data_IF_247696396306
#
_entry.id   IF_247696396306
#
_cell.length_a   1.000
_cell.length_b   1.000
_cell.length_c   1.000
_cell.angle_alpha   90.00
_cell.angle_beta   90.00
_cell.angle_gamma   90.00
#
_symmetry.space_group_name_H-M   'P 1'
#
loop_
_entity.id
_entity.type
_entity.pdbx_description
1 polymer ?
#
# COMPACT_ATOMS: atom_id res chain seq x y z
N UNK A 1 9.45 2.63 18.28
CA UNK A 1 9.12 1.15 18.32
C UNK A 1 8.70 -0.02 18.85
N UNK A 2 7.83 -0.09 19.84
CA UNK A 2 7.90 -1.31 21.03
C UNK A 2 8.89 -2.93 20.35
N UNK A 3 9.01 -3.48 21.31
CA UNK A 3 9.70 -4.40 20.89
C UNK A 3 8.51 -5.68 20.75
N UNK A 4 7.41 -5.58 21.20
CA UNK A 4 6.06 -6.06 20.52
C UNK A 4 5.38 -6.36 19.15
N UNK A 5 5.45 -4.86 18.70
CA UNK A 5 5.19 -4.19 17.73
C UNK A 5 6.34 -5.27 16.25
N UNK A 6 7.25 -5.24 16.63
CA UNK A 6 8.65 -5.14 15.57
C UNK A 6 8.22 -7.05 15.67
N UNK A 7 7.70 -7.72 16.77
CA UNK A 7 7.60 -9.02 16.59
C UNK A 7 6.47 -9.39 15.39
N UNK A 8 5.50 -8.86 16.02
CA UNK A 8 4.27 -9.14 15.30
C UNK A 8 4.48 -8.68 13.51
N UNK A 9 5.06 -7.33 13.45
CA UNK A 9 4.57 -7.29 12.31
C UNK A 9 5.91 -8.12 11.54
N UNK A 10 6.98 -8.12 12.11
CA UNK A 10 8.06 -9.81 11.09
C UNK A 10 7.18 -10.82 11.38
N UNK A 11 5.96 -11.50 12.42
CA UNK A 11 5.61 -13.12 12.19
C UNK A 11 4.28 -12.45 11.12
N UNK A 12 3.71 -11.22 10.69
CA UNK A 12 2.74 -10.95 9.69
C UNK A 12 3.63 -11.17 8.06
N UNK A 13 4.41 -10.36 7.91
CA UNK A 13 5.51 -10.62 6.69
C UNK A 13 6.00 -11.76 6.71
N UNK A 14 6.05 -13.02 7.68
CA UNK A 14 6.18 -14.41 7.49
C UNK A 14 5.21 -15.17 6.73
N UNK A 15 4.43 -14.44 7.45
CA UNK A 15 2.90 -15.61 6.73
C UNK A 15 3.05 -15.09 5.76
N UNK A 16 2.75 -13.88 5.30
CA UNK A 16 2.17 -13.60 3.99
C UNK A 16 3.22 -14.10 2.87
N UNK A 17 4.39 -13.69 3.30
CA UNK A 17 5.58 -14.28 2.47
C UNK A 17 5.39 -15.94 2.06
N UNK A 18 5.40 -16.81 3.43
CA UNK A 18 5.36 -18.12 3.66
C UNK A 18 4.43 -18.81 2.68
N UNK A 19 2.87 -18.22 2.92
CA UNK A 19 2.04 -18.69 2.68
C UNK A 19 1.66 -18.52 0.86
N UNK A 20 2.07 -16.99 0.49
CA UNK A 20 2.38 -16.81 -0.99
C UNK A 20 3.24 -17.36 -2.10
N UNK A 21 3.67 -18.37 -1.48
CA UNK A 21 4.49 -19.21 -2.57
C UNK A 21 3.89 -20.26 -3.03
N UNK A 22 2.05 -20.51 -2.80
CA UNK A 22 1.58 -20.55 -3.88
C UNK A 22 0.90 -19.88 -5.04
N UNK A 23 1.66 -18.98 -4.84
CA UNK A 23 0.82 -17.95 -6.20
C UNK A 23 -0.30 -17.16 -5.66
N UNK A 24 -0.49 -17.21 -4.31
CA UNK A 24 -2.20 -16.23 -4.38
C UNK A 24 -1.31 -15.28 -3.42
N UNK A 25 -2.36 -14.29 -3.38
CA UNK A 25 -2.54 -13.13 -1.98
C UNK A 25 -2.97 -14.07 -0.93
N UNK A 26 -2.29 -13.33 -0.13
CA UNK A 26 -2.74 -13.96 1.67
C UNK A 26 -2.67 -12.36 2.43
N UNK A 27 -3.72 -11.98 3.32
CA UNK A 27 -3.54 -11.04 4.08
C UNK A 27 -3.26 -11.66 5.58
N UNK A 28 -2.87 -10.48 6.26
CA UNK A 28 -2.64 -10.86 7.66
C UNK A 28 -3.06 -9.81 8.07
N UNK A 29 -3.77 -9.39 9.86
CA UNK A 29 -4.51 -8.50 10.27
C UNK A 29 -4.16 -8.64 11.56
N UNK A 30 -3.81 -7.32 12.43
CA UNK A 30 -3.21 -7.23 14.03
C UNK A 30 -3.67 -6.17 14.37
N UNK A 31 -4.28 -5.91 15.96
CA UNK A 31 -4.21 -4.86 15.94
C UNK A 31 -2.85 -3.94 16.73
N UNK A 32 -2.85 -3.30 16.00
CA UNK A 32 -1.30 -1.89 16.81
C UNK A 32 -1.47 -1.96 18.09
N UNK A 33 -2.63 -1.30 18.55
CA UNK A 33 -2.76 -1.00 19.55
C UNK A 33 -2.35 -1.95 20.78
N UNK A 34 -2.36 -3.16 20.50
CA UNK A 34 -2.69 -4.15 21.23
C UNK A 34 -1.58 -5.02 21.08
N UNK A 35 -1.25 -4.87 19.99
CA UNK A 35 -0.32 -6.35 19.13
C UNK A 35 -0.94 -7.31 19.38
N UNK A 36 -2.21 -7.41 18.58
CA UNK A 36 -3.07 -8.72 18.87
C UNK A 36 -3.27 -9.49 17.39
N UNK A 37 -2.94 -10.65 17.32
CA UNK A 37 -3.45 -10.97 16.12
C UNK A 37 -5.08 -11.06 15.94
N UNK A 38 -6.03 -11.04 15.01
CA UNK A 38 -6.79 -10.60 14.31
C UNK A 38 -7.29 -11.69 14.05
N UNK A 39 -6.82 -11.87 12.60
CA UNK A 39 -7.57 -12.52 11.28
C UNK A 39 -6.32 -12.83 10.36
N UNK A 40 -6.32 -13.77 9.55
CA UNK A 40 -5.84 -13.89 8.11
C UNK A 40 -6.73 -14.58 6.80
N UNK A 41 -6.45 -14.30 5.92
CA UNK A 41 -7.34 -14.62 4.87
C UNK A 41 -6.71 -14.78 3.27
N UNK A 42 -7.20 -15.75 2.84
CA UNK A 42 -7.11 -15.87 0.97
C UNK A 42 -7.92 -15.90 0.22
N UNK A 43 -8.13 -15.33 -0.60
CA UNK A 43 -9.26 -15.37 -1.70
C UNK A 43 -9.10 -16.48 -2.40
N UNK A 44 -7.98 -17.24 -2.66
CA UNK A 44 -7.37 -18.37 -3.77
C UNK A 44 -6.86 -17.56 -4.99
N UNK A 45 -7.04 -15.91 -4.92
CA UNK A 45 -6.51 -15.47 -6.05
C UNK A 45 -4.60 -14.80 -6.15
N UNK A 46 -4.10 -15.05 -7.62
CA UNK A 46 -2.92 -14.18 -7.19
C UNK A 46 -2.71 -12.64 -7.14
N UNK A 47 -4.24 -12.02 -7.09
CA UNK A 47 -4.26 -10.41 -7.67
C UNK A 47 -5.45 -9.66 -6.48
N UNK A 48 -5.46 -10.61 -5.99
CA UNK A 48 -6.92 -10.20 -4.95
C UNK A 48 -6.68 -10.94 -3.75
N UNK A 49 -6.76 -9.90 -2.29
CA UNK A 49 -7.56 -10.32 -1.26
C UNK A 49 -8.08 -9.27 -0.63
N UNK A 50 -9.61 -9.72 -0.18
CA UNK A 50 -9.89 -9.33 0.42
C UNK A 50 -10.02 -8.77 2.12
N UNK A 51 -10.59 -7.72 2.94
CA UNK A 51 -10.25 -8.13 4.56
C UNK A 51 -10.72 -9.14 4.80
N UNK A 52 -10.72 -9.98 5.97
CA UNK A 52 -11.07 -11.00 6.76
C UNK A 52 -12.23 -10.77 7.34
N UNK A 53 -13.74 -11.23 6.76
CA UNK A 53 -14.99 -11.19 7.72
C UNK A 53 -14.58 -10.95 9.23
N UNK A 54 -13.78 -11.44 9.70
CA UNK A 54 -14.19 -11.50 11.17
C UNK A 54 -13.32 -9.94 11.81
N UNK A 55 -12.88 -9.36 10.76
CA UNK A 55 -12.06 -8.15 10.93
C UNK A 55 -12.83 -6.73 10.64
N UNK A 56 -13.86 -7.11 9.47
CA UNK A 56 -14.37 -6.19 9.07
C UNK A 56 -14.76 -4.88 10.40
N UNK A 57 -15.74 -5.63 10.94
CA UNK A 57 -16.49 -4.31 11.94
C UNK A 57 -15.40 -3.45 12.72
N UNK A 58 -14.28 -3.77 13.01
CA UNK A 58 -12.96 -3.23 13.19
C UNK A 58 -12.63 -2.32 12.26
N UNK A 59 -12.20 -2.76 11.52
CA UNK A 59 -11.49 -1.93 10.31
C UNK A 59 -12.53 -0.81 9.65
N UNK A 60 -13.78 -1.23 10.12
CA UNK A 60 -14.94 0.18 9.78
C UNK A 60 -14.89 1.23 11.08
N UNK A 61 -14.37 1.07 12.47
CA UNK A 61 -14.10 1.48 13.38
C UNK A 61 -13.27 2.61 13.00
N UNK A 62 -13.50 3.89 13.17
CA UNK A 62 -12.27 5.32 13.24
C UNK A 62 -11.46 4.91 14.83
N UNK A 63 -11.78 4.11 15.85
CA UNK A 63 -11.35 4.51 16.86
C UNK A 63 -10.11 3.07 17.16
N UNK A 64 -10.35 2.08 16.18
CA UNK A 64 -9.24 1.12 15.95
C UNK A 64 -8.06 1.25 15.11
N UNK A 65 -6.99 0.53 15.40
CA UNK A 65 -5.91 0.65 14.69
C UNK A 65 -5.18 -1.05 14.08
N UNK A 66 -5.92 -0.97 13.09
CA UNK A 66 -5.70 -2.70 12.19
C UNK A 66 -4.65 -2.46 11.17
N UNK A 67 -3.65 -2.73 11.42
CA UNK A 67 -2.33 -3.59 10.27
C UNK A 67 -2.79 -4.61 9.55
N UNK A 68 -3.55 -3.91 8.01
CA UNK A 68 -2.88 -5.35 7.28
C UNK A 68 -1.74 -5.19 6.34
N UNK A 69 -1.53 -6.66 6.68
CA UNK A 69 -0.48 -7.02 5.59
C UNK A 69 -1.10 -7.90 4.77
N UNK A 70 -0.41 -7.66 3.41
CA UNK A 70 -0.54 -8.98 2.26
C UNK A 70 0.75 -9.20 1.77
N UNK A 71 0.22 -10.02 0.42
CA UNK A 71 1.59 -10.35 -0.08
C UNK A 71 1.46 -9.82 -1.78
N UNK A 72 2.30 -9.73 -2.65
CA UNK A 72 1.38 -9.62 -4.22
C UNK A 72 2.80 -10.28 -4.90
N UNK A 73 2.58 -11.68 -5.29
CA UNK A 73 3.20 -12.89 -5.88
C UNK A 73 4.12 -12.21 -6.84
N UNK A 74 3.47 -11.09 -7.75
CA UNK A 74 3.95 -10.43 -8.72
C UNK A 74 4.92 -9.32 -7.87
N UNK A 75 5.69 -8.44 -8.95
CA UNK A 75 6.77 -7.29 -8.39
C UNK A 75 5.81 -6.14 -8.52
N UNK A 76 4.51 -5.94 -7.62
CA UNK A 76 3.61 -4.72 -7.62
C UNK A 76 4.29 -3.72 -6.13
N UNK A 77 4.08 -2.78 -6.29
CA UNK A 77 3.74 -1.69 -5.06
C UNK A 77 2.58 -1.43 -4.44
N UNK A 78 2.04 -1.22 -4.18
CA UNK A 78 0.71 -1.26 -3.33
C UNK A 78 -0.48 -0.35 -4.62
N UNK A 79 -1.28 -1.22 -4.61
CA UNK A 79 -2.09 -1.19 -5.66
C UNK A 79 -3.19 -0.03 -5.54
N UNK A 80 -4.34 0.16 -6.15
CA UNK A 80 -5.40 1.53 -5.98
C UNK A 80 -6.33 1.03 -4.81
N UNK A 81 -6.60 -0.41 -5.15
CA UNK A 81 -7.57 -1.22 -4.72
C UNK A 81 -6.77 -0.82 -2.40
N UNK A 82 -5.95 -1.30 -2.72
CA UNK A 82 -4.74 -0.96 -1.17
C UNK A 82 -5.34 0.61 -0.78
N UNK A 83 -5.21 1.63 -1.70
CA UNK A 83 -5.30 2.79 -1.23
C UNK A 83 -6.63 3.15 -1.18
N UNK A 84 -7.26 2.54 -1.63
CA UNK A 84 -8.96 2.31 -1.58
C UNK A 84 -9.16 1.68 0.43
N UNK A 85 -8.92 0.91 0.09
CA UNK A 85 -8.76 0.32 1.34
C UNK A 85 -8.38 0.85 2.85
N UNK A 86 -7.34 1.52 2.61
CA UNK A 86 -7.14 2.59 3.89
C UNK A 86 -7.77 3.75 3.90
N UNK A 87 -8.45 4.45 2.72
CA UNK A 87 -9.65 5.55 2.76
C UNK A 87 -10.76 5.15 3.30
N UNK A 88 -11.23 4.33 2.75
CA UNK A 88 -12.78 3.22 3.22
C UNK A 88 -13.11 2.65 4.50
N UNK A 89 -12.29 2.29 4.76
CA UNK A 89 -12.04 1.68 6.56
C UNK A 89 -11.07 2.89 7.42
N UNK A 90 -12.04 3.28 8.32
CA UNK A 90 -11.65 4.33 9.41
C UNK A 90 -10.67 2.84 10.15
N UNK A 91 -10.74 2.00 10.62
CA UNK A 91 -10.00 1.34 11.32
C UNK A 91 -8.81 0.64 10.67
N UNK A 92 -8.30 0.86 9.75
CA UNK A 92 -7.42 0.18 9.32
C UNK A 92 -6.32 1.69 8.85
N UNK A 93 -5.09 1.75 9.64
CA UNK A 93 -4.04 2.62 10.01
C UNK A 93 -3.10 2.35 9.26
N UNK A 94 -2.27 1.22 8.65
CA UNK A 94 -1.38 0.93 8.16
C UNK A 94 -2.09 -0.31 7.17
N UNK A 95 -1.31 -0.53 5.55
CA UNK A 95 -1.47 -1.57 5.01
C UNK A 95 0.42 -1.42 4.28
N UNK A 96 0.94 -3.10 4.29
CA UNK A 96 1.81 -3.32 4.24
C UNK A 96 1.76 -4.16 2.89
N UNK A 97 2.09 -3.82 1.82
CA UNK A 97 2.32 -5.27 0.55
C UNK A 97 3.81 -5.93 0.84
N UNK A 98 4.02 -7.07 0.55
CA UNK A 98 5.30 -7.41 0.09
C UNK A 98 5.72 -8.69 -0.59
N UNK A 99 6.84 -8.41 -1.73
CA UNK A 99 7.08 -9.24 -2.80
C UNK A 99 7.62 -10.19 -2.22
N UNK A 100 7.44 -11.58 -2.92
CA UNK A 100 8.58 -12.34 -2.58
C UNK A 100 9.80 -12.42 -3.31
N UNK A 101 10.19 -10.95 -4.26
CA UNK A 101 11.72 -10.55 -4.09
C UNK A 101 11.82 -10.03 -3.44
N UNK A 102 11.51 -9.60 -2.29
CA UNK A 102 11.98 -8.81 -1.23
C UNK A 102 11.64 -7.63 -0.73
N UNK A 103 10.62 -6.89 -1.99
CA UNK A 103 10.25 -5.71 -2.10
C UNK A 103 8.92 -5.32 -0.54
N UNK A 104 9.14 -4.65 -0.16
CA UNK A 104 8.07 -3.98 0.55
C UNK A 104 7.50 -2.56 0.19
N UNK A 105 6.31 -2.36 0.59
CA UNK A 105 5.33 -1.18 0.30
C UNK A 105 5.03 -0.84 1.33
N UNK A 106 4.85 -0.28 2.17
CA UNK A 106 3.92 -0.10 3.46
C UNK A 106 3.84 1.89 3.33
N UNK A 107 1.85 1.79 3.36
CA UNK A 107 1.49 3.17 3.75
C UNK A 107 0.54 3.24 5.08
N UNK A 108 1.08 4.50 5.77
CA UNK A 108 0.38 4.92 7.14
C UNK A 108 -0.63 5.47 6.95
N UNK A 109 -1.91 5.83 7.42
CA UNK A 109 -2.65 7.17 7.64
C UNK A 109 -2.26 8.10 8.43
N UNK A 110 -2.28 9.52 8.21
CA UNK A 110 -2.00 10.33 8.77
C UNK A 110 -3.33 11.05 9.40
N UNK A 111 -3.08 11.78 10.64
CA UNK A 111 -4.34 12.20 11.46
C UNK A 111 -4.99 13.69 10.12
N UNK A 112 -4.44 14.23 8.91
CA UNK A 112 -5.15 15.19 8.45
C UNK A 112 -6.16 14.35 7.18
N UNK A 113 -6.48 13.31 7.37
CA UNK A 113 -7.44 12.09 6.55
C UNK A 113 -9.18 12.64 7.00
N UNK A 114 -9.29 13.35 8.05
CA UNK A 114 -10.58 13.06 8.12
C UNK A 114 -11.54 13.91 7.66
N UNK A 115 -11.29 14.56 6.75
CA UNK A 115 -12.24 15.15 5.46
C UNK A 115 -12.51 15.48 4.17
N UNK A 116 -11.93 15.10 3.40
CA UNK A 116 -11.81 15.58 2.03
C UNK A 116 -10.88 14.48 1.06
N UNK A 117 -11.12 13.26 1.32
CA UNK A 117 -9.78 12.48 0.64
C UNK A 117 -10.02 11.58 -0.39
N UNK A 118 -11.93 12.00 -0.39
CA UNK A 118 -11.51 10.49 -2.02
C UNK A 118 -12.06 11.97 -3.24
N UNK A 119 -12.20 12.71 -2.91
CA UNK A 119 -12.09 13.54 -4.05
C UNK A 119 -11.28 14.53 -4.36
N UNK A 120 -10.38 14.12 -3.54
CA UNK A 120 -8.56 14.85 -3.36
C UNK A 120 -7.99 13.77 -4.40
N UNK A 121 -7.73 12.49 -4.08
CA UNK A 121 -7.54 11.29 -4.30
C UNK A 121 -8.18 11.01 -5.66
N UNK A 122 -9.02 11.07 -6.24
CA UNK A 122 -9.72 10.92 -7.46
C UNK A 122 -9.20 11.97 -8.26
N UNK A 123 -9.40 13.39 -8.12
CA UNK A 123 -8.81 14.39 -8.44
C UNK A 123 -7.13 14.36 -8.96
N UNK A 124 -6.25 13.97 -7.84
CA UNK A 124 -4.79 13.15 -7.83
C UNK A 124 -5.15 12.06 -8.82
N UNK A 125 -5.48 11.15 -9.09
CA UNK A 125 -5.82 9.79 -9.91
C UNK A 125 -5.60 10.21 -11.33
N UNK A 126 -7.16 11.01 -11.17
CA UNK A 126 -7.17 12.04 -12.46
C UNK A 126 -6.26 12.48 -13.34
N UNK A 127 -5.60 13.93 -12.24
CA UNK A 127 -4.28 14.24 -13.29
C UNK A 127 -3.43 13.64 -13.12
N UNK A 128 -3.07 12.53 -12.05
CA UNK A 128 -2.34 11.42 -12.61
C UNK A 128 -2.13 10.46 -14.08
N UNK A 129 -3.38 10.20 -14.16
CA UNK A 129 -3.97 9.18 -15.09
C UNK A 129 -3.79 9.87 -16.93
N UNK A 130 -3.58 11.28 -16.39
CA UNK A 130 -4.11 12.39 -17.38
C UNK A 130 -2.10 12.73 -18.05
N UNK A 131 -1.44 12.48 -16.79
CA UNK A 131 -0.24 12.75 -17.08
C UNK A 131 0.45 11.39 -18.15
N UNK A 132 0.22 10.83 -17.33
CA UNK A 132 0.69 9.25 -17.62
C UNK A 132 0.50 8.81 -18.87
N UNK A 133 -0.54 9.33 -19.28
CA UNK A 133 -1.33 8.66 -20.72
C UNK A 133 -1.38 9.26 -21.65
N UNK A 134 -0.34 10.91 -21.47
CA UNK A 134 -0.17 11.80 -22.68
C UNK A 134 1.46 12.26 -22.53
N UNK A 135 1.96 11.82 -22.05
CA UNK A 135 3.63 11.94 -21.91
C UNK A 135 4.38 10.70 -20.98
N UNK A 136 3.89 9.30 -20.37
CA UNK A 136 4.73 8.80 -20.12
C UNK A 136 5.92 8.41 -21.40
N UNK A 137 7.24 8.21 -20.56
CA UNK A 137 8.18 7.36 -21.02
C UNK A 137 7.87 5.97 -21.69
N UNK A 138 9.06 5.53 -22.60
CA UNK A 138 8.96 4.07 -22.38
C UNK A 138 9.56 3.59 -21.18
N UNK A 139 8.64 2.58 -20.80
CA UNK A 139 8.89 1.59 -19.59
C UNK A 139 8.66 1.87 -17.92
N UNK A 140 7.80 3.32 -18.28
CA UNK A 140 6.52 3.69 -17.24
C UNK A 140 5.56 2.96 -16.91
N UNK A 141 5.04 1.86 -16.93
CA UNK A 141 4.32 0.68 -16.32
C UNK A 141 3.13 1.23 -14.93
N UNK A 142 2.18 0.25 -15.04
CA UNK A 142 1.38 0.32 -13.62
C UNK A 142 2.18 -0.03 -12.38
N UNK A 143 3.07 -0.17 -12.45
CA UNK A 143 3.89 -0.82 -10.99
C UNK A 143 4.68 0.89 -10.62
N UNK A 144 5.58 1.33 -11.85
CA UNK A 144 5.90 2.57 -11.34
C UNK A 144 4.59 3.44 -10.91
N UNK A 145 3.42 3.55 -12.13
CA UNK A 145 2.48 4.35 -11.99
C UNK A 145 1.89 4.52 -10.34
N UNK A 146 1.78 3.22 -9.76
CA UNK A 146 1.61 3.12 -8.28
C UNK A 146 1.98 3.35 -7.11
N UNK A 147 3.61 3.18 -7.61
CA UNK A 147 4.52 3.70 -6.67
C UNK A 147 4.88 5.78 -6.69
N UNK A 148 4.76 6.33 -7.73
CA UNK A 148 4.93 7.38 -7.77
C UNK A 148 3.59 8.12 -7.22
N UNK A 149 2.22 7.52 -7.90
CA UNK A 149 1.83 7.99 -6.95
C UNK A 149 1.57 7.80 -5.40
N UNK A 150 2.01 6.69 -5.08
CA UNK A 150 2.25 6.63 -3.13
C UNK A 150 3.37 7.80 -3.09
N UNK A 151 4.17 7.87 -3.29
CA UNK A 151 5.06 9.11 -3.45
C UNK A 151 4.44 10.43 -3.23
N UNK A 152 3.33 11.10 -4.15
CA UNK A 152 2.78 12.28 -3.78
C UNK A 152 1.58 12.25 -3.13
N UNK A 153 0.89 10.47 -3.08
CA UNK A 153 0.15 10.82 -1.41
C UNK A 153 1.35 11.27 -0.34
N UNK A 154 2.01 10.86 -0.23
CA UNK A 154 3.24 11.02 0.80
C UNK A 154 3.77 12.18 0.60
N UNK A 155 3.76 13.40 -0.19
CA UNK A 155 3.87 14.19 -0.20
C UNK A 155 3.41 15.36 0.08
N UNK A 156 1.86 15.45 -0.08
CA UNK A 156 0.73 15.77 0.33
C UNK A 156 0.48 15.54 1.50
N UNK A 157 1.49 15.02 2.44
CA UNK A 157 1.20 14.51 3.86
C UNK A 157 -0.41 13.75 3.68
N UNK A 158 -0.84 12.72 3.16
CA UNK A 158 -2.20 12.13 3.09
C UNK A 158 -1.63 10.82 3.95
N UNK A 159 -0.99 10.02 3.82
CA UNK A 159 0.05 8.63 4.31
C UNK A 159 1.55 9.23 4.68
N UNK A 160 2.20 8.40 5.30
CA UNK A 160 3.27 7.89 5.30
C UNK A 160 3.83 6.83 4.69
N UNK A 161 4.43 6.76 3.55
CA UNK A 161 5.11 5.46 2.32
C UNK A 161 6.41 5.51 2.71
N UNK A 162 6.83 4.14 3.20
CA UNK A 162 7.60 3.65 3.86
C UNK A 162 7.84 2.62 2.79
N UNK A 163 9.36 2.52 2.17
CA UNK A 163 9.33 1.29 1.36
C UNK A 163 10.52 1.06 0.65
N UNK A 164 10.48 -0.37 0.09
CA UNK A 164 12.11 -1.21 -0.11
C UNK A 164 11.49 -1.73 -1.28
N UNK A 165 12.35 -0.74 -2.47
CA UNK A 165 12.07 -1.72 -3.97
C UNK A 165 13.03 -2.85 -3.99
N UNK A 166 12.39 -3.70 -5.02
CA UNK A 166 13.43 -4.91 -5.37
C UNK A 166 14.16 -4.21 -6.51
N UNK A 167 15.35 -5.29 -6.85
CA UNK A 167 16.07 -4.84 -8.03
C UNK A 167 15.59 -4.56 -9.06
N UNK A 168 14.38 -4.84 -9.50
CA UNK A 168 13.69 -4.59 -10.61
C UNK A 168 13.45 -3.46 -10.90
N UNK A 169 11.98 -3.32 -9.88
CA UNK A 169 11.79 -1.67 -9.85
C UNK A 169 12.26 -0.60 -9.42
N UNK A 170 13.71 -1.02 -8.47
CA UNK A 170 14.21 0.35 -8.39
C UNK A 170 15.25 0.37 -10.00
N UNK A 171 15.41 -0.65 -10.85
CA UNK A 171 16.41 -0.14 -11.82
C UNK A 171 15.22 0.99 -12.74
N UNK A 172 13.91 0.08 -12.65
CA UNK A 172 13.05 0.88 -13.61
C UNK A 172 12.74 2.15 -13.31
N UNK A 173 12.74 2.49 -11.17
CA UNK A 173 12.51 3.65 -11.25
C UNK A 173 13.34 4.78 -11.25
N UNK A 174 14.93 3.99 -11.35
CA UNK A 174 15.98 5.21 -11.68
C UNK A 174 16.15 5.34 -12.97
N UNK A 175 15.64 4.70 -13.93
CA UNK A 175 15.39 5.09 -15.45
C UNK A 175 14.66 6.33 -15.40
N UNK A 176 13.38 6.05 -15.05
CA UNK A 176 12.50 7.52 -15.27
C UNK A 176 11.95 8.02 -13.83
N UNK A 177 13.64 8.35 -13.53
CA UNK A 177 13.41 9.39 -11.91
C UNK A 177 13.32 10.28 -12.17
N UNK A 178 13.89 11.30 -13.37
CA UNK A 178 13.70 12.79 -13.34
C UNK A 178 12.06 12.83 -13.75
N UNK A 179 11.50 11.97 -14.38
CA UNK A 179 9.71 12.00 -14.85
C UNK A 179 8.98 11.80 -13.96
N UNK A 180 9.50 10.67 -12.85
CA UNK A 180 8.54 10.42 -11.40
C UNK A 180 8.31 11.37 -10.54
N UNK A 181 9.86 12.83 -10.50
CA UNK A 181 10.01 13.60 -9.80
C UNK A 181 9.42 14.57 -10.16
N UNK A 182 9.80 14.91 -11.22
CA UNK A 182 8.72 15.89 -12.26
C UNK A 182 6.86 16.04 -11.54
N UNK A 183 6.80 14.55 -11.59
CA UNK A 183 5.12 14.18 -11.69
C UNK A 183 4.34 14.62 -10.04
N UNK A 184 5.74 13.94 -9.07
CA UNK A 184 5.31 14.10 -8.01
C UNK A 184 4.98 15.86 -7.47
N UNK A 185 6.60 16.64 -7.70
CA UNK A 185 6.45 17.71 -7.63
C UNK A 185 5.66 19.10 -8.43
N UNK A 186 5.04 18.51 -9.42
CA UNK A 186 4.37 19.42 -10.46
C UNK A 186 2.60 19.32 -10.28
N UNK A 187 2.44 17.97 -9.71
CA UNK A 187 1.06 17.61 -9.36
C UNK A 187 0.86 18.72 -7.62
N UNK A 188 2.13 18.90 -6.78
CA UNK A 188 1.48 19.49 -5.19
C UNK A 188 1.80 20.83 -5.63
N UNK A 189 1.90 21.38 -7.13
CA UNK A 189 1.60 23.03 -6.90
C UNK A 189 0.02 23.47 -7.07
#
# INVERSE_FOLDING_TARGET
>A
MSKGEGRIRWRARSFVLGRGKNGHEHAYCYCRKNVKFLAHHTDGKPDLVRIPPAVLNRCKSITEIVSFHHNHPGLMPLSYGDLKLLGNFGGINEISAHTLAGGVFRARRLERWKTTWLSRLVKLNQTFAMQTAYGAPAGFDGALETHVFCLLLDRARLIQYDYVLDKNLKRRYIVNKDYCDLVVDYIYL
#
